data_IF_201387216946
#
_entry.id   IF_201387216946
#
_cell.length_a   1.000
_cell.length_b   1.000
_cell.length_c   1.000
_cell.angle_alpha   90.00
_cell.angle_beta   90.00
_cell.angle_gamma   90.00
#
_symmetry.space_group_name_H-M   'P 1'
#
loop_
_entity.id
_entity.type
_entity.pdbx_description
1 polymer ?
#
# COMPACT_ATOMS: atom_id res chain seq x y z
N UNK A 1 6.07 31.70 26.11
CA UNK A 1 5.57 30.67 24.63
C UNK A 1 7.06 30.60 24.36
N UNK A 2 7.33 29.18 24.39
CA UNK A 2 8.42 28.76 23.89
C UNK A 2 8.43 28.52 22.49
N UNK A 3 9.49 29.35 21.55
CA UNK A 3 9.29 28.93 20.17
C UNK A 3 9.22 27.80 19.31
N UNK A 4 8.34 27.19 18.54
CA UNK A 4 7.68 26.12 18.26
C UNK A 4 9.46 25.35 17.17
N UNK A 5 10.20 24.42 17.99
CA UNK A 5 11.45 24.27 17.27
C UNK A 5 10.61 23.44 15.60
N UNK A 6 11.27 24.16 14.63
CA UNK A 6 11.02 23.46 13.07
C UNK A 6 11.05 22.10 13.60
N UNK A 7 10.27 20.81 12.86
CA UNK A 7 11.29 19.36 13.29
C UNK A 7 11.72 19.51 11.65
N UNK A 8 12.62 18.73 11.64
CA UNK A 8 13.63 18.31 10.45
C UNK A 8 13.39 17.74 9.56
N UNK A 9 12.95 18.05 8.09
CA UNK A 9 12.64 17.32 6.89
C UNK A 9 12.22 16.01 7.17
N UNK A 10 13.60 15.18 7.09
CA UNK A 10 13.12 13.89 7.28
C UNK A 10 12.04 13.36 8.40
N UNK A 11 12.09 14.06 8.94
CA UNK A 11 11.06 13.53 10.57
C UNK A 11 9.78 14.11 10.08
N UNK A 12 9.24 15.19 9.67
CA UNK A 12 7.80 15.65 8.59
C UNK A 12 7.62 14.68 7.39
N UNK A 13 8.58 14.55 6.38
CA UNK A 13 8.56 13.69 6.00
C UNK A 13 7.96 11.45 5.93
N UNK A 14 8.93 11.57 7.03
CA UNK A 14 8.39 10.33 7.67
C UNK A 14 7.09 9.89 8.26
N UNK A 15 6.65 11.41 8.82
CA UNK A 15 5.49 11.36 9.29
C UNK A 15 4.09 10.91 8.65
N UNK A 16 4.23 11.86 7.47
CA UNK A 16 3.31 11.95 6.10
C UNK A 16 2.57 10.52 5.55
N UNK A 17 3.68 9.36 5.26
CA UNK A 17 3.47 7.91 4.92
C UNK A 17 2.32 6.97 6.20
N UNK A 18 3.02 7.66 7.65
CA UNK A 18 2.59 6.81 8.10
C UNK A 18 0.52 7.02 8.96
N UNK A 19 0.92 8.91 8.57
CA UNK A 19 -0.58 9.47 8.68
C UNK A 19 -1.45 8.70 7.50
N UNK A 20 -0.89 8.56 6.20
CA UNK A 20 -1.96 8.32 5.11
C UNK A 20 -2.82 6.77 5.50
N UNK A 21 -1.62 6.29 6.25
CA UNK A 21 -1.88 4.65 6.30
C UNK A 21 -2.97 4.39 7.67
N UNK A 22 -2.86 5.35 8.54
CA UNK A 22 -3.82 5.50 9.67
C UNK A 22 -5.54 6.17 9.16
N UNK A 23 -5.51 7.15 8.26
CA UNK A 23 -6.63 7.43 7.98
C UNK A 23 -7.06 6.60 6.98
N UNK A 24 -6.19 5.57 6.25
CA UNK A 24 -7.00 4.70 5.22
C UNK A 24 -7.48 3.28 6.47
N UNK A 25 -7.00 3.71 7.32
CA UNK A 25 -7.24 1.98 8.55
C UNK A 25 -8.16 2.37 9.12
N UNK A 26 -9.07 4.06 9.60
CA UNK A 26 -9.56 4.49 10.37
C UNK A 26 -10.85 4.89 9.33
N UNK A 27 -10.53 5.16 8.09
CA UNK A 27 -11.62 5.08 7.51
C UNK A 27 -12.80 3.92 6.95
N UNK A 28 -11.66 2.95 6.76
CA UNK A 28 -11.96 1.28 7.05
C UNK A 28 -12.96 1.19 8.40
N UNK A 29 -12.52 1.27 9.25
CA UNK A 29 -13.20 1.20 10.57
C UNK A 29 -14.80 2.34 10.90
N UNK A 30 -14.86 3.03 9.78
CA UNK A 30 -16.00 3.79 10.11
C UNK A 30 -16.70 3.42 8.54
N UNK A 31 -16.32 2.53 7.90
CA UNK A 31 -17.18 1.90 6.96
C UNK A 31 -17.14 2.69 5.38
N UNK A 32 -16.66 3.50 5.45
CA UNK A 32 -15.53 4.10 4.45
C UNK A 32 -15.15 2.61 3.13
N UNK A 33 -15.46 3.30 2.00
CA UNK A 33 -15.05 1.82 0.98
C UNK A 33 -13.68 2.51 0.59
N UNK A 34 -12.49 1.76 0.91
CA UNK A 34 -11.52 2.04 0.68
C UNK A 34 -10.55 1.66 -1.12
N UNK A 35 -9.86 2.42 -1.51
CA UNK A 35 -9.34 1.45 -3.19
C UNK A 35 -7.94 1.57 -2.67
N UNK A 36 -7.20 -0.31 -3.59
CA UNK A 36 -5.98 0.70 -3.89
C UNK A 36 -5.42 0.85 -5.53
N UNK A 37 -4.89 1.67 -5.15
CA UNK A 37 -5.01 2.36 -6.60
C UNK A 37 -3.58 1.94 -7.40
N UNK A 38 -3.27 2.03 -8.36
CA UNK A 38 -1.94 2.41 -9.33
C UNK A 38 -0.96 3.56 -8.64
N UNK A 39 0.15 3.41 -8.80
CA UNK A 39 1.19 4.33 -8.65
C UNK A 39 0.37 5.73 -9.17
N UNK A 40 0.57 5.79 -10.38
CA UNK A 40 0.48 6.58 -11.45
C UNK A 40 -1.14 7.02 -11.92
N UNK A 41 -2.29 6.24 -11.40
CA UNK A 41 -3.17 7.03 -11.51
C UNK A 41 -3.69 8.30 -11.56
N UNK A 42 -4.66 8.95 -12.34
CA UNK A 42 -5.14 9.95 -11.89
C UNK A 42 -5.61 10.48 -10.36
N UNK A 43 -4.82 10.58 -9.09
CA UNK A 43 -5.41 10.34 -8.23
C UNK A 43 -6.17 11.80 -7.90
N UNK A 44 -5.98 12.56 -8.23
CA UNK A 44 -7.02 14.02 -8.41
C UNK A 44 -8.36 13.36 -8.43
N UNK A 45 -8.74 12.43 -9.39
CA UNK A 45 -10.79 12.07 -9.03
C UNK A 45 -10.61 11.47 -7.47
N UNK A 46 -9.89 10.77 -7.50
CA UNK A 46 -10.16 10.45 -5.67
C UNK A 46 -10.13 11.45 -4.77
N UNK A 47 -9.03 12.31 -4.94
CA UNK A 47 -8.91 13.30 -3.72
C UNK A 47 -10.34 14.46 -4.01
N UNK A 48 -10.96 14.48 -4.96
CA UNK A 48 -11.60 15.31 -5.04
C UNK A 48 -13.37 14.86 -4.60
N UNK A 49 -13.04 13.50 -4.44
CA UNK A 49 -14.29 12.63 -4.38
C UNK A 49 -14.65 13.01 -2.85
N UNK A 50 -13.33 12.41 -2.12
CA UNK A 50 -12.77 12.13 -1.00
C UNK A 50 -12.90 10.85 -0.49
N UNK A 51 -12.66 10.31 -1.66
CA UNK A 51 -12.07 8.69 -1.30
C UNK A 51 -10.72 8.46 -0.88
N UNK A 52 -10.71 7.32 0.14
CA UNK A 52 -9.46 6.99 0.30
C UNK A 52 -8.84 6.46 -0.10
N UNK A 53 -7.62 6.27 -0.64
CA UNK A 53 -6.67 4.92 -1.26
C UNK A 53 -5.35 4.76 -1.14
N UNK A 54 -5.16 3.52 -0.67
CA UNK A 54 -3.98 3.39 -0.64
C UNK A 54 -3.13 3.02 -1.84
N UNK A 55 -1.47 2.75 -1.56
CA UNK A 55 -1.09 2.36 -3.29
C UNK A 55 -0.53 0.85 -2.93
N UNK A 56 -0.64 -0.69 -3.58
CA UNK A 56 0.23 -1.70 -3.33
C UNK A 56 1.68 -1.60 -3.38
N UNK A 57 1.76 -0.96 -4.71
CA UNK A 57 3.50 -0.40 -4.63
C UNK A 57 4.34 -0.22 -3.63
N UNK A 58 3.89 0.88 -3.26
CA UNK A 58 4.23 1.49 -2.16
C UNK A 58 4.29 0.85 -0.89
N UNK A 59 3.19 -0.19 -0.37
CA UNK A 59 3.03 -0.97 -0.09
C UNK A 59 4.32 -2.33 0.20
N UNK A 60 4.19 -2.86 -1.05
CA UNK A 60 5.40 -3.90 -1.41
C UNK A 60 6.42 -3.34 -1.15
N UNK A 61 7.46 -2.27 -1.60
CA UNK A 61 8.46 -1.74 -1.60
C UNK A 61 9.00 -1.70 -0.16
N UNK A 62 7.91 -1.10 0.85
CA UNK A 62 8.10 -1.28 2.36
C UNK A 62 8.47 -1.80 3.44
N UNK A 63 7.51 -3.35 2.30
CA UNK A 63 8.05 -4.66 2.92
C UNK A 63 8.82 -5.20 2.51
N UNK A 64 9.51 -4.68 1.49
CA UNK A 64 10.82 -5.44 1.14
C UNK A 64 11.85 -4.98 1.46
N UNK A 65 11.92 -3.38 2.04
CA UNK A 65 12.88 -3.02 2.70
C UNK A 65 13.10 -3.22 4.10
N UNK A 66 12.32 -4.12 4.83
CA UNK A 66 11.82 -4.36 6.19
C UNK A 66 12.44 -6.01 6.14
N UNK A 67 12.47 -6.13 5.22
CA UNK A 67 13.15 -8.02 4.43
C UNK A 67 11.93 -8.90 4.61
N UNK A 68 10.77 -8.59 4.76
CA UNK A 68 9.61 -9.10 5.01
C UNK A 68 8.84 -9.72 3.39
N UNK A 69 9.57 -9.58 2.53
CA UNK A 69 8.58 -10.35 1.07
C UNK A 69 9.19 -11.59 0.97
N UNK A 70 9.99 -12.37 1.59
CA UNK A 70 9.89 -13.49 1.26
C UNK A 70 8.82 -14.69 1.87
N UNK A 71 8.38 -14.56 2.31
CA UNK A 71 7.05 -15.38 2.49
C UNK A 71 5.78 -15.35 2.18
N UNK A 72 6.19 -13.83 1.36
CA UNK A 72 4.76 -13.40 0.67
C UNK A 72 4.56 -14.07 -0.57
N UNK A 73 6.40 -14.18 -1.57
CA UNK A 73 6.47 -14.16 -2.97
C UNK A 73 5.89 -15.92 -2.69
N UNK A 74 6.85 -17.04 -1.58
CA UNK A 74 6.54 -17.87 -1.66
C UNK A 74 5.39 -18.43 -1.33
N UNK A 75 4.39 -17.52 -0.65
CA UNK A 75 2.73 -18.06 -0.72
C UNK A 75 2.39 -17.78 -2.04
N UNK A 76 2.84 -16.74 -2.76
CA UNK A 76 2.10 -16.09 -4.20
C UNK A 76 2.78 -17.33 -5.05
N UNK A 77 3.72 -17.89 -5.08
CA UNK A 77 4.59 -18.79 -5.84
C UNK A 77 3.74 -20.30 -5.61
N UNK A 78 3.82 -20.48 -4.36
CA UNK A 78 3.87 -21.73 -4.05
C UNK A 78 2.00 -21.98 -3.97
N UNK A 79 1.63 -21.16 -3.12
CA UNK A 79 -0.25 -21.52 -2.68
C UNK A 79 -1.00 -20.88 -3.74
N UNK A 80 -0.89 -19.74 -4.37
CA UNK A 80 -1.59 -19.04 -5.07
C UNK A 80 -1.33 -19.42 -6.77
N UNK A 81 -0.01 -20.16 -7.01
CA UNK A 81 0.46 -20.63 -8.48
C UNK A 81 1.01 -19.62 -9.56
N UNK A 82 1.01 -18.32 -8.65
CA UNK A 82 2.09 -17.29 -9.78
C UNK A 82 2.83 -17.47 -10.55
N UNK A 83 3.21 -17.11 -11.58
CA UNK A 83 4.89 -17.46 -11.48
C UNK A 83 5.37 -16.52 -11.33
N UNK A 84 6.97 -16.98 -10.53
CA UNK A 84 8.60 -15.84 -10.60
C UNK A 84 8.57 -14.88 -11.48
N UNK A 85 7.86 -15.23 -12.51
CA UNK A 85 8.31 -14.36 -13.76
C UNK A 85 7.19 -13.19 -13.81
N UNK A 86 6.76 -13.06 -12.56
CA UNK A 86 5.81 -11.53 -12.61
C UNK A 86 6.49 -10.66 -11.71
N UNK A 87 6.03 -9.86 -11.76
CA UNK A 87 5.83 -8.39 -11.29
C UNK A 87 6.34 -8.86 -10.11
N UNK A 88 7.60 -8.61 -8.43
CA UNK A 88 7.91 -8.62 -7.51
C UNK A 88 6.78 -7.84 -5.97
N UNK A 89 6.15 -6.84 -7.18
CA UNK A 89 5.11 -5.84 -6.43
C UNK A 89 3.99 -6.48 -6.46
N UNK A 90 3.69 -7.19 -8.06
CA UNK A 90 2.34 -8.11 -7.98
C UNK A 90 2.28 -9.15 -7.33
N UNK A 91 3.53 -10.17 -7.17
CA UNK A 91 2.95 -11.21 -6.35
C UNK A 91 3.25 -11.10 -4.63
N UNK A 92 3.97 -9.58 -4.44
CA UNK A 92 3.53 -9.32 -2.84
C UNK A 92 2.16 -8.99 -2.85
N UNK A 93 1.69 -7.98 -3.34
CA UNK A 93 0.01 -7.40 -3.62
C UNK A 93 -0.73 -8.42 -3.34
N UNK A 94 -0.76 -9.52 -4.50
CA UNK A 94 -1.93 -10.53 -4.70
C UNK A 94 -1.07 -11.45 -3.49
N UNK A 95 -0.45 -11.72 -2.75
CA UNK A 95 -0.50 -12.58 -1.35
C UNK A 95 -0.89 -12.00 -0.34
N UNK A 96 -0.69 -10.64 -0.63
CA UNK A 96 -1.14 -9.98 1.25
C UNK A 96 -2.75 -9.55 0.59
N UNK A 97 -3.07 -9.40 -0.46
CA UNK A 97 -4.69 -9.33 -0.69
C UNK A 97 -5.11 -10.78 -0.36
N UNK A 98 -4.45 -12.01 -0.22
CA UNK A 98 -4.85 -13.10 0.60
C UNK A 98 -4.72 -13.18 1.81
N UNK A 99 -3.60 -13.40 2.36
CA UNK A 99 -3.84 -13.68 3.76
C UNK A 99 -4.02 -12.07 4.80
N UNK A 100 -3.88 -11.11 4.05
CA UNK A 100 -4.71 -10.00 4.84
C UNK A 100 -3.97 -9.48 5.91
N UNK A 101 -2.81 -9.80 6.10
CA UNK A 101 -1.65 -9.48 7.18
C UNK A 101 -0.37 -9.66 6.98
N UNK A 102 0.77 -8.36 7.11
CA UNK A 102 2.06 -8.73 6.85
C UNK A 102 2.87 -9.74 7.75
N UNK A 103 3.41 -10.73 7.59
CA UNK A 103 4.06 -11.62 8.17
C UNK A 103 4.79 -11.57 9.83
N UNK A 104 5.48 -10.09 9.68
CA UNK A 104 6.20 -9.76 10.88
C UNK A 104 5.90 -8.01 11.15
N UNK A 105 3.96 -7.72 10.93
CA UNK A 105 3.67 -6.06 11.30
C UNK A 105 4.69 -5.11 10.46
N UNK A 106 5.68 -5.39 9.18
CA UNK A 106 6.16 -4.51 8.30
C UNK A 106 5.34 -3.35 8.44
N UNK A 107 4.34 -3.47 7.48
CA UNK A 107 3.15 -2.31 6.79
C UNK A 107 2.08 -2.58 6.39
N UNK A 108 0.88 -2.68 7.46
CA UNK A 108 -0.43 -3.33 7.15
C UNK A 108 -1.25 -1.92 6.27
N UNK A 109 -1.77 -2.51 5.75
CA UNK A 109 -3.23 -1.39 5.00
C UNK A 109 -4.22 -2.37 5.05
N UNK A 110 -4.92 -1.39 4.88
CA UNK A 110 -6.61 -1.93 4.60
C UNK A 110 -6.72 -2.91 3.69
N UNK A 111 -7.46 -4.17 3.72
CA UNK A 111 -8.02 -4.67 1.93
C UNK A 111 -8.64 -3.73 1.25
N UNK A 112 -9.12 -3.58 -0.05
CA UNK A 112 -9.65 -2.79 -0.85
C UNK A 112 -11.36 -3.35 -1.07
N UNK A 113 -11.78 -2.38 -1.48
CA UNK A 113 -13.16 -2.86 -1.77
C UNK A 113 -13.38 -2.76 -3.05
N UNK A 114 -12.23 -1.80 -3.42
CA UNK A 114 -12.75 -1.53 -5.24
C UNK A 114 -11.21 -1.13 -5.33
N UNK A 115 -10.66 -1.45 -6.99
CA UNK A 115 -9.08 -1.63 -7.50
C UNK A 115 -9.02 -0.13 -8.44
N UNK A 116 -8.17 0.81 -8.74
CA UNK A 116 -8.05 2.00 -9.39
C UNK A 116 -6.77 1.98 -10.71
N UNK A 117 -6.83 1.25 -11.55
CA UNK A 117 -6.03 0.97 -12.68
C UNK A 117 -6.02 1.84 -13.38
N UNK A 118 -4.28 2.05 -13.77
CA UNK A 118 -4.19 2.86 -14.84
C UNK A 118 -2.69 1.99 -15.54
N UNK A 119 -2.38 2.06 -16.83
CA UNK A 119 -1.37 1.30 -17.67
C UNK A 119 -0.06 2.25 -18.30
N UNK A 120 -0.19 3.52 -17.66
CA UNK A 120 0.70 4.20 -17.97
C UNK A 120 2.51 3.96 -18.04
N UNK A 121 2.08 2.77 -16.33
CA UNK A 121 3.63 2.13 -16.17
C UNK A 121 4.06 1.14 -16.76
N UNK A 122 2.65 0.44 -16.94
CA UNK A 122 3.28 -1.33 -17.01
C UNK A 122 1.72 -1.71 -17.58
N UNK A 123 1.61 -2.77 -18.23
CA UNK A 123 0.70 -3.36 -18.47
C UNK A 123 0.58 -5.36 -17.24
N UNK A 124 1.18 -4.88 -16.78
CA UNK A 124 1.38 -6.49 -15.87
C UNK A 124 0.45 -6.08 -14.39
N UNK A 125 -0.37 -5.04 -14.15
CA UNK A 125 -0.42 -3.85 -12.92
C UNK A 125 -1.74 -4.81 -12.31
#
# INVERSE_FOLDING_TARGET
>A
MMADEKAGAKYVLRAIPDKCYEEAIQAKARGEMIGWSASNFPQEIATTLGIPIVYPESQAAQIAAKRGALPLLEHAEGDLGYSNDLCAYARISLAYADVGECPNGERDMPLPDFVLCCNNICNCM
#
